data_IF_986639211477
#
_entry.id   IF_986639211477
#
_cell.length_a   1.000
_cell.length_b   1.000
_cell.length_c   1.000
_cell.angle_alpha   90.00
_cell.angle_beta   90.00
_cell.angle_gamma   90.00
#
_symmetry.space_group_name_H-M   'P 1'
#
loop_
_entity.id
_entity.type
_entity.pdbx_description
1 polymer ?
#
# COMPACT_ATOMS: atom_id res chain seq x y z
N UNK A 1 16.33 -3.06 11.88
CA UNK A 1 16.74 -2.70 10.63
C UNK A 1 15.64 -3.71 9.55
N UNK A 2 15.44 -4.19 10.18
CA UNK A 2 14.15 -5.23 9.35
C UNK A 2 12.95 -4.32 8.90
N UNK A 3 12.63 -4.07 9.87
CA UNK A 3 11.07 -2.51 9.81
C UNK A 3 11.35 -1.70 8.28
N UNK A 4 12.84 -0.83 8.00
CA UNK A 4 13.15 -0.03 7.69
C UNK A 4 13.10 -0.89 6.00
N UNK A 5 13.47 -1.93 6.26
CA UNK A 5 14.01 -2.56 4.93
C UNK A 5 11.89 -3.01 4.38
N UNK A 6 11.24 -3.57 4.88
CA UNK A 6 9.94 -3.98 4.73
C UNK A 6 9.17 -2.78 4.67
N UNK A 7 9.28 -1.57 5.19
CA UNK A 7 9.06 -0.09 4.22
C UNK A 7 9.67 0.32 3.11
N UNK A 8 11.08 -0.11 2.99
CA UNK A 8 11.53 0.16 1.68
C UNK A 8 10.51 -0.78 0.45
N UNK A 9 10.44 -1.81 0.54
CA UNK A 9 10.30 -2.96 -0.01
C UNK A 9 8.59 -2.38 -0.51
N UNK A 10 7.97 -2.50 1.07
CA UNK A 10 6.41 -1.96 0.46
C UNK A 10 6.19 -0.37 0.02
N UNK A 11 7.10 0.08 -0.47
CA UNK A 11 7.05 1.73 -0.76
C UNK A 11 7.34 1.38 -2.04
N UNK A 12 8.28 0.31 -2.92
CA UNK A 12 8.51 -0.27 -4.04
C UNK A 12 7.63 -0.65 -4.79
N UNK A 13 7.01 -1.22 -4.19
CA UNK A 13 5.70 -2.38 -4.52
C UNK A 13 4.87 -1.39 -4.94
N UNK A 14 4.26 -0.26 -4.22
CA UNK A 14 3.17 0.62 -4.66
C UNK A 14 3.86 1.81 -5.29
N UNK A 15 5.38 2.11 -5.81
CA UNK A 15 5.05 2.70 -6.92
C UNK A 15 5.10 2.09 -7.85
N UNK A 16 5.29 0.66 -8.18
CA UNK A 16 5.19 -0.22 -9.94
C UNK A 16 3.71 -0.27 -9.72
N UNK A 17 2.65 -0.66 -8.77
CA UNK A 17 1.37 -0.90 -8.52
C UNK A 17 0.95 0.22 -9.29
N UNK A 18 1.72 1.72 -8.78
CA UNK A 18 1.10 2.94 -9.25
C UNK A 18 1.40 3.78 -10.51
N UNK A 19 2.37 3.19 -11.24
CA UNK A 19 2.92 3.29 -12.80
C UNK A 19 2.19 2.52 -13.02
N UNK A 20 1.92 1.01 -13.08
CA UNK A 20 1.31 0.05 -13.77
C UNK A 20 -0.17 0.73 -14.08
N UNK A 21 -0.80 1.42 -13.17
CA UNK A 21 -2.31 1.46 -13.19
C UNK A 21 -1.99 2.99 -13.98
N UNK A 22 -1.39 3.48 -14.25
CA UNK A 22 -1.24 5.07 -14.98
C UNK A 22 -1.09 4.87 -16.44
N UNK A 23 -0.03 3.97 -16.75
CA UNK A 23 0.23 3.24 -17.72
C UNK A 23 -1.09 2.65 -18.28
N UNK A 24 -2.04 1.81 -17.54
CA UNK A 24 -3.56 1.46 -18.48
C UNK A 24 -4.51 2.36 -18.84
N UNK A 25 -4.35 3.71 -17.73
CA UNK A 25 -5.08 4.56 -17.60
C UNK A 25 -4.63 5.85 -19.31
N UNK A 26 -2.88 5.71 -19.11
CA UNK A 26 -3.02 5.96 -20.45
C UNK A 26 -3.20 5.84 -21.93
N UNK A 27 -3.67 4.67 -21.76
CA UNK A 27 -4.12 3.66 -22.40
C UNK A 27 -5.69 3.08 -22.85
N UNK A 28 -6.53 4.51 -21.24
CA UNK A 28 -7.69 3.91 -21.83
C UNK A 28 -8.34 2.78 -21.36
N UNK A 29 -7.14 1.59 -20.97
CA UNK A 29 -7.98 0.27 -20.48
C UNK A 29 -7.84 0.38 -19.45
N UNK A 30 -9.12 -0.08 -19.33
CA UNK A 30 -10.20 0.39 -17.67
C UNK A 30 -10.67 -1.58 -17.61
N UNK A 31 -9.59 -2.32 -18.50
CA UNK A 31 -10.23 -3.81 -18.53
C UNK A 31 -9.77 -4.55 -17.27
N UNK A 32 -9.77 -6.10 -17.02
CA UNK A 32 -9.35 -6.64 -15.65
C UNK A 32 -7.98 -6.35 -15.04
N UNK A 33 -6.70 -6.33 -15.67
CA UNK A 33 -5.61 -5.49 -15.31
C UNK A 33 -5.86 -4.44 -14.55
N UNK A 34 -6.57 -3.51 -14.74
CA UNK A 34 -6.62 -2.08 -14.53
C UNK A 34 -7.47 -2.59 -13.30
N UNK A 35 -8.35 -3.22 -12.91
CA UNK A 35 -9.80 -3.86 -12.20
C UNK A 35 -8.35 -4.01 -10.84
N UNK A 36 -7.77 -4.70 -11.09
CA UNK A 36 -6.31 -5.83 -10.24
C UNK A 36 -5.66 -4.75 -9.29
N UNK A 37 -5.01 -3.94 -10.66
CA UNK A 37 -3.93 -2.77 -9.62
C UNK A 37 -4.69 -2.11 -8.83
N UNK A 38 -6.04 -1.55 -9.61
CA UNK A 38 -6.65 -0.71 -8.32
C UNK A 38 -6.95 -1.11 -7.07
N UNK A 39 -6.88 -2.55 -7.24
CA UNK A 39 -7.47 -3.21 -5.69
C UNK A 39 -6.39 -3.04 -5.18
N UNK A 40 -5.10 -3.65 -5.48
CA UNK A 40 -3.52 -3.69 -4.87
C UNK A 40 -3.51 -2.66 -4.32
N UNK A 41 -3.68 -1.15 -5.03
CA UNK A 41 -3.11 -0.08 -4.64
C UNK A 41 -3.83 -0.17 -2.77
N UNK A 42 -5.08 -0.45 -2.78
CA UNK A 42 -5.64 -0.25 -1.23
C UNK A 42 -4.70 -1.27 -0.18
N UNK A 43 -4.47 -2.49 -1.02
CA UNK A 43 -4.12 -3.51 0.15
C UNK A 43 -2.93 -3.22 0.09
N UNK A 44 -1.90 -3.02 -0.74
CA UNK A 44 -0.95 -2.55 -0.40
C UNK A 44 -0.42 -1.66 0.47
N UNK A 45 -1.27 -0.34 0.23
CA UNK A 45 -1.37 0.83 1.25
C UNK A 45 -1.50 0.19 2.83
N UNK A 46 -2.37 -0.67 2.80
CA UNK A 46 -2.94 -1.16 3.91
C UNK A 46 -1.63 -1.95 5.30
N UNK A 47 -1.28 -2.76 4.49
CA UNK A 47 0.39 -3.25 4.13
C UNK A 47 1.42 -2.10 4.81
N UNK A 48 1.31 -1.06 4.06
CA UNK A 48 2.48 -0.26 3.97
C UNK A 48 1.91 0.54 5.34
N UNK A 49 0.84 0.74 5.31
CA UNK A 49 0.32 1.75 7.55
C UNK A 49 0.50 0.75 8.18
N UNK A 50 0.06 -0.68 8.50
CA UNK A 50 0.68 -1.24 9.37
C UNK A 50 1.98 -1.42 9.90
N UNK A 51 2.86 -1.49 8.65
CA UNK A 51 4.40 -1.18 8.68
C UNK A 51 5.29 0.03 9.42
N UNK A 52 4.43 1.16 8.66
CA UNK A 52 4.60 2.72 9.86
C UNK A 52 4.68 2.48 10.79
N UNK A 53 2.77 1.82 11.39
CA UNK A 53 2.66 2.00 12.79
C UNK A 53 3.32 0.85 13.67
N UNK A 54 3.92 0.00 13.13
CA UNK A 54 5.11 -0.81 14.09
C UNK A 54 6.23 -0.09 14.09
N UNK A 55 6.51 0.43 13.17
CA UNK A 55 8.46 2.19 13.28
C UNK A 55 7.50 2.86 14.31
N UNK A 56 6.49 3.59 14.72
CA UNK A 56 6.24 4.40 15.09
C UNK A 56 6.28 3.65 16.65
N UNK A 57 5.44 2.85 16.95
CA UNK A 57 5.56 1.99 17.81
C UNK A 57 7.11 1.90 18.42
N UNK A 58 8.20 1.12 18.09
CA UNK A 58 9.34 0.41 17.97
C UNK A 58 10.15 2.09 18.33
N UNK A 59 9.16 2.95 18.07
CA UNK A 59 10.66 4.71 18.50
C UNK A 59 9.52 5.67 19.22
N UNK A 60 8.69 4.65 19.88
CA UNK A 60 8.09 5.50 21.01
C UNK A 60 7.76 6.76 20.27
N UNK A 61 7.70 6.98 19.14
CA UNK A 61 6.84 7.95 18.35
C UNK A 61 5.55 8.67 19.35
N UNK A 62 5.28 9.65 19.92
CA UNK A 62 4.38 10.69 20.33
C UNK A 62 3.04 10.91 19.58
N UNK A 63 3.53 10.94 17.91
CA UNK A 63 2.16 10.52 16.99
C UNK A 63 2.21 9.98 16.71
N UNK A 64 0.65 9.34 16.54
CA UNK A 64 0.49 7.80 15.39
C UNK A 64 -0.24 7.99 14.46
N UNK A 65 -0.14 7.73 13.47
CA UNK A 65 -1.46 8.16 12.16
C UNK A 65 -1.87 6.66 12.44
N UNK A 66 -3.19 6.91 12.88
CA UNK A 66 -4.10 5.63 12.79
C UNK A 66 -5.24 6.18 11.15
N UNK A 67 -5.11 5.34 10.47
CA UNK A 67 -5.94 5.45 9.09
C UNK A 67 -6.99 4.25 9.41
N UNK A 68 -8.20 4.90 9.96
CA UNK A 68 -9.52 4.28 9.99
C UNK A 68 -10.50 4.07 7.94
N UNK A 69 -9.87 3.27 7.81
CA UNK A 69 -10.96 2.48 6.14
C UNK A 69 -11.48 1.00 7.11
N UNK A 70 -12.31 0.85 6.33
CA UNK A 70 -12.74 -0.96 6.30
C UNK A 70 -12.18 -1.66 5.45
N UNK A 71 -12.05 -2.85 6.35
CA UNK A 71 -10.65 -4.17 6.37
C UNK A 71 -11.29 -4.48 5.00
N UNK A 72 -10.46 -4.10 4.14
CA UNK A 72 -10.57 -5.16 2.78
C UNK A 72 -9.99 -6.52 2.51
N UNK A 73 -9.12 -7.02 3.72
CA UNK A 73 -7.98 -8.26 3.23
C UNK A 73 -9.38 -8.80 3.53
N UNK A 74 -10.19 -8.59 4.54
CA UNK A 74 -11.03 -9.72 5.23
C UNK A 74 -11.83 -10.92 4.17
N UNK A 75 -12.15 -10.27 3.07
CA UNK A 75 -12.96 -10.27 1.88
C UNK A 75 -12.05 -12.29 0.83
N UNK A 76 -11.87 -12.95 1.30
CA UNK A 76 -11.63 -14.09 0.81
C UNK A 76 -12.71 -14.72 -0.26
#
# INVERSE_FOLDING_TARGET
ADLRKQLKAVNEELWVIEDDIRDQEAEQDFGPRFIELARAVYVTNDKRAAIKKAVNLALGSRFVEEKSYQDYTARK
#
